data_IF_240550583735
#
_entry.id   IF_240550583735
#
_cell.length_a   1.000
_cell.length_b   1.000
_cell.length_c   1.000
_cell.angle_alpha   90.00
_cell.angle_beta   90.00
_cell.angle_gamma   90.00
#
_symmetry.space_group_name_H-M   'P 1'
#
loop_
_entity.id
_entity.type
_entity.pdbx_description
1 polymer ?
#
# COMPACT_ATOMS: atom_id res chain seq x y z
N UNK A 1 0.52 -12.01 -20.92
CA UNK A 1 0.58 -10.86 -22.00
C UNK A 1 1.41 -10.20 -21.28
N UNK A 2 2.77 -9.61 -21.68
CA UNK A 2 3.54 -8.98 -21.13
C UNK A 2 3.47 -6.95 -21.97
N UNK A 3 3.33 -6.22 -20.97
CA UNK A 3 2.85 -4.98 -21.91
C UNK A 3 3.92 -4.21 -20.42
N UNK A 4 5.17 -3.39 -21.52
CA UNK A 4 6.16 -2.23 -20.39
C UNK A 4 6.62 -3.16 -19.31
N UNK A 5 7.13 -4.18 -20.42
CA UNK A 5 7.59 -5.16 -18.68
C UNK A 5 6.85 -5.65 -17.88
N UNK A 6 5.85 -5.61 -17.55
CA UNK A 6 5.07 -5.73 -16.92
C UNK A 6 4.06 -7.11 -17.05
N UNK A 7 3.95 -8.09 -16.57
CA UNK A 7 2.64 -9.21 -16.15
C UNK A 7 1.45 -8.68 -16.16
N UNK A 8 0.49 -8.71 -17.42
CA UNK A 8 -0.72 -8.28 -17.41
C UNK A 8 -1.69 -9.63 -16.92
N UNK A 9 -2.42 -9.33 -15.96
CA UNK A 9 -3.40 -9.66 -15.78
C UNK A 9 -4.81 -9.12 -16.05
N UNK A 10 -6.13 -10.05 -16.07
CA UNK A 10 -7.31 -9.67 -16.48
C UNK A 10 -8.67 -10.27 -15.78
N UNK A 11 -9.23 -9.27 -15.31
CA UNK A 11 -10.10 -9.29 -14.23
C UNK A 11 -11.39 -8.45 -15.03
N UNK A 12 -12.95 -9.09 -14.46
CA UNK A 12 -14.08 -7.95 -14.71
C UNK A 12 -14.72 -7.63 -13.10
N UNK A 13 -15.10 -6.49 -13.03
CA UNK A 13 -16.13 -5.87 -12.08
C UNK A 13 -16.65 -5.30 -12.60
N UNK A 14 -18.40 -5.58 -12.28
CA UNK A 14 -19.43 -5.04 -12.42
C UNK A 14 -19.43 -4.75 -13.98
N UNK A 15 -19.06 -6.05 -14.47
CA UNK A 15 -19.34 -5.74 -16.22
C UNK A 15 -18.16 -5.41 -17.05
N UNK A 16 -17.39 -4.69 -16.58
CA UNK A 16 -16.49 -4.05 -17.21
C UNK A 16 -14.51 -4.71 -17.15
N UNK A 17 -14.40 -4.62 -17.88
CA UNK A 17 -13.05 -5.48 -17.95
C UNK A 17 -11.68 -4.59 -17.26
N UNK A 18 -10.89 -5.05 -16.29
CA UNK A 18 -10.08 -4.94 -15.95
C UNK A 18 -8.94 -5.39 -16.37
N UNK A 19 -7.42 -4.71 -16.48
CA UNK A 19 -6.20 -4.68 -16.67
C UNK A 19 -5.77 -4.51 -15.51
N UNK A 20 -4.48 -5.41 -15.07
CA UNK A 20 -3.73 -5.29 -13.73
C UNK A 20 -2.59 -5.99 -13.71
N UNK A 21 -1.48 -5.37 -12.83
CA UNK A 21 -0.32 -6.18 -12.72
C UNK A 21 -0.19 -6.46 -10.98
N UNK A 22 0.87 -7.56 -11.04
CA UNK A 22 1.13 -7.88 -9.78
C UNK A 22 2.48 -7.39 -9.26
N UNK A 23 2.56 -6.41 -8.38
CA UNK A 23 3.35 -5.85 -8.00
C UNK A 23 4.01 -6.57 -6.55
N UNK A 24 5.92 -6.99 -6.59
CA UNK A 24 6.19 -7.36 -5.20
C UNK A 24 6.73 -5.69 -4.12
N UNK A 25 6.55 -5.50 -3.26
CA UNK A 25 7.02 -4.54 -2.33
C UNK A 25 8.56 -4.75 -2.35
N UNK A 26 9.43 -3.18 -1.92
CA UNK A 26 10.64 -3.47 -2.45
C UNK A 26 11.04 -4.52 -1.39
N UNK A 27 12.36 -4.73 -1.28
CA UNK A 27 12.90 -6.15 -0.21
C UNK A 27 13.32 -4.89 1.15
N UNK A 28 13.14 -5.29 2.31
CA UNK A 28 12.78 -4.79 3.50
C UNK A 28 11.61 -4.31 3.97
N UNK A 29 10.71 -3.79 3.32
CA UNK A 29 9.29 -3.62 3.08
C UNK A 29 8.28 -4.97 3.42
N UNK A 30 7.33 -4.29 4.14
CA UNK A 30 6.05 -4.91 4.18
C UNK A 30 4.68 -4.08 4.17
N UNK A 31 3.53 -4.68 3.94
CA UNK A 31 2.51 -3.99 3.62
C UNK A 31 1.36 -4.76 5.09
N UNK A 32 1.39 -3.46 5.57
CA UNK A 32 -0.37 -4.02 6.57
C UNK A 32 -1.60 -3.53 6.32
N UNK A 33 -2.39 -4.27 6.89
CA UNK A 33 -3.78 -3.83 6.90
C UNK A 33 -3.92 -3.29 8.35
N UNK A 34 -4.28 -1.83 8.42
CA UNK A 34 -4.68 -1.25 10.19
C UNK A 34 -5.98 -1.15 10.05
N UNK A 35 -6.68 -1.53 11.30
CA UNK A 35 -8.19 -1.25 11.44
C UNK A 35 -7.80 -0.22 12.90
N UNK A 36 -8.34 0.93 13.15
CA UNK A 36 -9.37 1.50 14.15
C UNK A 36 -9.83 0.98 15.25
N UNK A 37 -9.45 0.54 16.53
CA UNK A 37 -10.06 0.63 17.49
C UNK A 37 -10.43 1.50 18.37
N UNK A 38 -11.83 1.34 18.42
CA UNK A 38 -12.91 2.13 18.58
C UNK A 38 -13.60 1.97 19.49
N UNK A 39 -12.85 0.99 20.61
CA UNK A 39 -13.29 0.35 22.02
C UNK A 39 -13.72 0.60 23.06
N UNK A 40 -13.00 2.20 23.10
CA UNK A 40 -12.89 3.31 24.37
C UNK A 40 -14.29 4.16 24.81
N UNK A 41 -15.69 3.88 24.03
CA UNK A 41 -16.91 4.89 24.55
C UNK A 41 -17.95 3.88 25.77
N UNK A 42 -17.47 2.99 26.29
CA UNK A 42 -18.29 2.82 27.02
C UNK A 42 -17.50 1.96 28.52
N UNK A 43 -17.18 3.32 29.10
CA UNK A 43 -17.21 3.09 30.14
C UNK A 43 -17.29 4.67 31.26
N UNK A 44 -18.08 4.54 31.96
CA UNK A 44 -17.86 6.36 32.11
C UNK A 44 -17.11 6.81 33.52
N UNK A 45 -16.69 7.79 33.69
CA UNK A 45 -16.27 8.36 34.49
C UNK A 45 -14.41 7.86 35.02
N UNK A 46 -13.77 8.51 34.13
CA UNK A 46 -12.70 9.43 34.93
C UNK A 46 -11.78 10.44 33.66
N UNK A 47 -11.69 11.22 33.92
CA UNK A 47 -10.61 12.39 33.57
C UNK A 47 -9.26 12.35 32.91
N UNK A 48 -9.45 11.81 31.89
CA UNK A 48 -7.75 11.79 31.15
C UNK A 48 -8.37 11.93 29.75
N UNK A 49 -8.01 13.26 28.67
CA UNK A 49 -8.18 13.36 27.34
C UNK A 49 -6.76 12.96 26.31
N UNK A 50 -7.36 11.21 26.70
CA UNK A 50 -5.89 10.59 25.82
C UNK A 50 -7.18 10.04 24.82
N UNK A 51 -7.10 10.98 23.39
CA UNK A 51 -7.43 10.16 21.91
C UNK A 51 -6.81 8.60 21.99
N UNK A 52 -6.75 7.56 22.49
CA UNK A 52 -6.41 6.37 22.67
C UNK A 52 -6.69 5.79 20.81
N UNK A 53 -5.36 6.06 20.43
CA UNK A 53 -5.32 6.37 18.94
C UNK A 53 -4.31 4.71 18.74
N UNK A 54 -5.95 3.36 19.32
CA UNK A 54 -4.95 2.30 18.78
C UNK A 54 -5.33 1.53 17.56
N UNK A 55 -4.09 1.27 16.74
CA UNK A 55 -4.64 0.49 15.66
C UNK A 55 -4.43 -0.68 15.46
N UNK A 56 -5.03 -1.84 15.44
CA UNK A 56 -4.83 -3.18 15.22
C UNK A 56 -4.59 -3.63 13.79
N UNK A 57 -3.47 -4.79 13.47
CA UNK A 57 -2.89 -5.32 12.48
C UNK A 57 -3.57 -6.21 11.85
N UNK A 58 -4.71 -6.18 11.04
CA UNK A 58 -5.33 -7.39 10.62
C UNK A 58 -4.79 -8.43 9.98
N UNK A 59 -4.11 -7.74 8.91
CA UNK A 59 -3.33 -8.43 7.85
C UNK A 59 -1.95 -8.49 7.41
N UNK A 60 -0.99 -9.00 6.83
CA UNK A 60 0.39 -8.46 6.51
C UNK A 60 0.61 -9.33 4.88
N UNK A 61 1.03 -8.07 4.33
CA UNK A 61 1.03 -8.50 2.66
C UNK A 61 2.43 -8.06 2.15
N UNK A 62 2.99 -8.57 1.10
CA UNK A 62 4.41 -9.13 0.49
C UNK A 62 3.80 -8.14 -0.92
N UNK A 63 2.63 -8.68 -1.39
CA UNK A 63 2.50 -8.03 -3.28
C UNK A 63 0.82 -7.50 -3.17
N UNK A 64 0.93 -6.57 -4.12
CA UNK A 64 -0.28 -6.23 -4.15
C UNK A 64 -0.81 -6.24 -5.93
N UNK A 65 -1.65 -6.41 -6.32
CA UNK A 65 -2.28 -5.99 -7.34
C UNK A 65 -2.86 -4.85 -7.61
N UNK A 66 -2.24 -3.70 -8.62
CA UNK A 66 -2.67 -2.87 -9.56
C UNK A 66 -3.85 -3.22 -10.18
N UNK A 67 -4.95 -2.68 -10.23
CA UNK A 67 -5.99 -2.93 -11.38
C UNK A 67 -6.61 -1.78 -12.25
N UNK A 68 -6.70 -1.39 -13.18
CA UNK A 68 -6.96 0.05 -14.24
C UNK A 68 -7.67 -0.32 -15.27
N UNK A 69 -9.06 0.52 -15.43
CA UNK A 69 -10.08 0.42 -16.60
C UNK A 69 -9.96 0.43 -17.99
N UNK A 70 -9.37 1.34 -18.25
CA UNK A 70 -9.42 1.46 -19.60
C UNK A 70 -7.51 1.43 -20.13
N UNK A 71 -6.90 1.48 -19.65
CA UNK A 71 -5.39 1.43 -20.56
C UNK A 71 -4.67 -0.24 -19.55
N UNK A 72 -4.01 -0.86 -20.31
CA UNK A 72 -3.00 -1.62 -19.50
C UNK A 72 -2.09 -0.95 -18.66
N UNK A 73 -2.01 -1.49 -17.63
CA UNK A 73 -0.97 -1.23 -16.74
C UNK A 73 0.53 -0.32 -17.07
N UNK A 74 0.93 0.75 -16.92
CA UNK A 74 2.44 1.23 -17.52
C UNK A 74 3.58 1.31 -16.35
N UNK A 75 5.03 1.43 -15.97
CA UNK A 75 5.53 2.02 -15.28
C UNK A 75 5.46 3.35 -14.81
N UNK A 76 4.95 4.42 -16.22
CA UNK A 76 4.72 5.66 -16.02
C UNK A 76 3.23 6.12 -14.70
N UNK A 77 2.76 5.15 -14.54
CA UNK A 77 1.04 5.20 -13.62
C UNK A 77 1.31 5.62 -12.43
N UNK A 78 0.87 6.71 -12.14
CA UNK A 78 1.45 6.95 -10.79
C UNK A 78 1.48 6.90 -9.41
N UNK A 79 0.32 5.34 -9.55
CA UNK A 79 0.60 4.46 -8.11
C UNK A 79 1.92 3.92 -8.24
N UNK A 80 2.24 2.98 -9.36
CA UNK A 80 3.35 2.63 -9.80
C UNK A 80 4.57 3.34 -9.43
N UNK A 81 4.68 4.35 -9.89
CA UNK A 81 5.94 5.59 -10.03
C UNK A 81 5.85 5.26 -8.48
N UNK A 82 4.84 5.87 -7.31
CA UNK A 82 5.24 6.18 -6.08
C UNK A 82 5.99 5.15 -5.34
N UNK A 83 6.17 3.94 -6.04
CA UNK A 83 7.29 2.78 -5.43
C UNK A 83 8.75 2.96 -5.76
N UNK A 84 8.96 3.86 -6.55
CA UNK A 84 10.35 4.54 -6.77
C UNK A 84 10.90 5.60 -5.30
N UNK A 85 9.60 5.94 -4.87
CA UNK A 85 10.33 6.63 -3.49
C UNK A 85 10.92 5.78 -2.73
N UNK A 86 10.44 4.41 -2.10
CA UNK A 86 11.44 3.96 -1.04
C UNK A 86 13.12 3.72 -1.49
N UNK A 87 12.93 3.53 -2.73
CA UNK A 87 14.77 3.60 -2.68
C UNK A 87 15.13 4.75 -3.00
N UNK A 88 14.55 6.25 -2.96
CA UNK A 88 14.78 7.38 -3.16
C UNK A 88 15.14 7.69 -1.54
N UNK A 89 13.75 7.48 -0.64
CA UNK A 89 14.21 7.55 1.33
C UNK A 89 14.86 6.64 1.76
N UNK A 90 15.43 6.03 0.88
CA UNK A 90 16.36 4.50 1.83
C UNK A 90 17.74 5.26 1.40
N UNK A 91 18.01 5.99 -0.14
CA UNK A 91 19.17 6.61 -0.03
C UNK A 91 19.24 8.00 0.56
N UNK A 92 18.64 9.02 0.45
CA UNK A 92 18.32 9.68 1.58
C UNK A 92 18.73 9.93 2.80
N UNK A 93 18.01 8.80 3.46
CA UNK A 93 18.02 8.44 4.99
C UNK A 93 19.48 7.66 5.41
N UNK A 94 20.21 7.05 4.20
CA UNK A 94 21.39 6.55 4.60
C UNK A 94 22.79 7.65 4.59
N UNK A 95 22.37 8.77 3.54
CA UNK A 95 23.59 9.63 3.35
C UNK A 95 23.35 10.41 3.99
N UNK A 96 22.20 11.02 5.40
CA UNK A 96 22.60 11.31 6.56
C UNK A 96 22.84 11.48 7.89
N UNK A 97 23.01 9.39 7.34
CA UNK A 97 23.43 8.78 8.88
C UNK A 97 24.90 8.66 9.30
N UNK A 98 25.82 8.66 7.72
CA UNK A 98 27.05 8.61 7.35
C UNK A 98 27.63 9.27 7.28
N UNK A 99 26.85 11.16 7.74
CA UNK A 99 27.92 11.85 7.51
C UNK A 99 28.35 12.68 8.78
#
# INVERSE_FOLDING_TARGET
MEIDGLAVEEAHFRGRKLQGTTISLPNGYAGFVLVKNNSGKRKAYDVSEGNSNDWEMKAKFDKLTYWNHDNPPSKDDPFLRSFHWFTVAEAVSFSIICS
#
